data_IF_303717432506
#
_entry.id   IF_303717432506
#
_cell.length_a   1.000
_cell.length_b   1.000
_cell.length_c   1.000
_cell.angle_alpha   90.00
_cell.angle_beta   90.00
_cell.angle_gamma   90.00
#
_symmetry.space_group_name_H-M   'P 1'
#
loop_
_entity.id
_entity.type
_entity.pdbx_description
1 polymer ?
#
# COMPACT_ATOMS: atom_id res chain seq x y z
N UNK A 1 -17.48 13.03 1.05
CA UNK A 1 -17.57 11.21 1.68
C UNK A 1 -18.08 10.35 1.76
N UNK A 2 -18.42 9.27 0.95
CA UNK A 2 -19.60 8.34 1.07
C UNK A 2 -19.63 7.42 2.18
N UNK A 3 -20.52 7.41 2.76
CA UNK A 3 -21.18 6.71 4.26
C UNK A 3 -20.40 5.79 4.39
N UNK A 4 -20.50 4.62 3.54
CA UNK A 4 -19.68 3.40 4.24
C UNK A 4 -18.51 3.70 4.02
N UNK A 5 -17.54 4.41 3.30
CA UNK A 5 -16.38 4.94 3.75
C UNK A 5 -16.03 5.48 5.22
N UNK A 6 -16.82 6.29 5.48
CA UNK A 6 -16.80 6.59 6.58
C UNK A 6 -16.95 5.50 7.62
N UNK A 7 -17.96 4.56 7.67
CA UNK A 7 -18.63 3.64 9.04
C UNK A 7 -17.22 2.73 8.62
N UNK A 8 -16.82 2.39 7.85
CA UNK A 8 -15.12 1.67 7.64
C UNK A 8 -14.35 2.02 8.33
N UNK A 9 -14.08 3.76 8.26
CA UNK A 9 -12.95 4.31 8.97
C UNK A 9 -13.30 4.19 10.01
N UNK A 10 -14.65 4.68 10.59
CA UNK A 10 -14.69 4.64 12.23
C UNK A 10 -14.95 3.09 13.13
N UNK A 11 -14.84 2.16 11.92
CA UNK A 11 -14.69 0.78 12.51
C UNK A 11 -13.18 0.57 12.84
N UNK A 12 -12.37 1.40 11.99
CA UNK A 12 -10.78 1.15 11.71
C UNK A 12 -10.20 1.55 13.05
N UNK A 13 -10.81 3.01 13.36
CA UNK A 13 -10.41 3.45 14.15
C UNK A 13 -10.66 3.24 16.11
N UNK A 14 -11.50 2.19 15.79
CA UNK A 14 -12.08 1.91 16.98
C UNK A 14 -11.15 0.86 17.61
N UNK A 15 -10.41 -0.07 16.51
CA UNK A 15 -9.42 -0.50 16.76
C UNK A 15 -7.64 -0.24 16.88
N UNK A 16 -7.70 0.57 16.60
CA UNK A 16 -5.97 1.03 16.62
C UNK A 16 -5.41 1.16 17.41
N UNK A 17 -6.05 1.17 19.11
CA UNK A 17 -5.32 0.65 20.32
C UNK A 17 -5.18 -0.54 20.13
N UNK A 18 -5.49 -1.72 19.07
CA UNK A 18 -4.60 -2.98 19.43
C UNK A 18 -3.84 -3.35 18.34
N UNK A 19 -3.40 -2.01 17.44
CA UNK A 19 -2.01 -1.91 16.57
C UNK A 19 -1.02 -2.24 17.22
N UNK A 20 -0.27 -2.73 16.56
CA UNK A 20 1.13 -2.80 17.52
C UNK A 20 2.06 -1.52 16.09
N UNK A 21 2.51 -0.59 17.05
CA UNK A 21 3.38 0.87 16.18
C UNK A 21 4.48 0.24 15.48
N UNK A 22 4.82 0.41 14.56
CA UNK A 22 6.21 0.42 14.04
C UNK A 22 5.60 -0.59 12.71
N UNK A 23 4.77 -1.37 12.85
CA UNK A 23 4.31 -2.52 11.45
C UNK A 23 4.24 -1.82 10.38
N UNK A 24 3.16 -2.54 9.43
CA UNK A 24 3.65 -2.59 8.06
C UNK A 24 1.69 -1.90 7.56
N UNK A 25 1.05 -0.67 7.49
CA UNK A 25 -0.15 -1.06 6.92
C UNK A 25 -0.04 -0.69 5.23
N UNK A 26 -1.19 -1.29 4.63
CA UNK A 26 -1.52 -1.55 3.59
C UNK A 26 -3.15 -0.70 3.44
N UNK A 27 -2.56 0.64 2.00
CA UNK A 27 -4.06 1.78 2.67
C UNK A 27 -4.22 1.99 1.22
N UNK A 28 -5.34 1.48 0.34
CA UNK A 28 -5.84 1.57 -0.74
C UNK A 28 -7.09 1.15 -1.28
N UNK A 29 -7.23 0.79 -2.49
CA UNK A 29 -9.12 1.19 -2.67
C UNK A 29 -9.55 -0.26 -3.19
N UNK A 30 -10.35 -1.01 -4.30
CA UNK A 30 -10.67 -2.22 -4.11
C UNK A 30 -9.92 -3.30 -4.40
N UNK A 31 -8.89 -2.95 -5.16
CA UNK A 31 -8.56 -4.35 -5.32
C UNK A 31 -7.71 -4.47 -4.24
N UNK A 32 -6.92 -3.89 -3.20
CA UNK A 32 -6.32 -3.63 -2.21
C UNK A 32 -6.95 -4.33 -1.22
N UNK A 33 -8.48 -3.51 -1.21
CA UNK A 33 -9.71 -4.26 -0.01
C UNK A 33 -10.03 -5.80 -0.23
N UNK A 34 -9.73 -6.61 -1.46
CA UNK A 34 -10.17 -8.16 -1.94
C UNK A 34 -8.89 -8.80 -2.31
N UNK A 35 -7.61 -7.88 -2.00
CA UNK A 35 -6.26 -9.03 -2.22
C UNK A 35 -6.15 -10.12 -0.59
N UNK A 36 -5.82 -11.15 -0.76
CA UNK A 36 -5.76 -12.30 0.25
C UNK A 36 -4.59 -12.07 0.97
N UNK A 37 -3.98 -10.78 1.30
CA UNK A 37 -2.70 -10.53 1.78
C UNK A 37 -2.53 -11.45 3.48
N UNK A 38 -3.73 -11.36 3.98
CA UNK A 38 -3.75 -12.36 5.58
C UNK A 38 -3.50 -13.95 5.19
N UNK A 39 -4.10 -14.36 4.04
CA UNK A 39 -3.57 -15.79 3.87
C UNK A 39 -2.19 -15.82 3.15
N UNK A 40 -1.93 -15.51 2.50
CA UNK A 40 -0.78 -15.41 1.60
C UNK A 40 0.96 -14.91 2.48
N UNK A 41 0.49 -14.42 3.78
CA UNK A 41 1.41 -13.29 4.19
C UNK A 41 2.22 -14.63 5.38
N UNK A 42 1.99 -15.20 5.90
CA UNK A 42 2.22 -16.57 6.45
C UNK A 42 3.21 -17.06 5.55
N UNK A 43 3.21 -17.40 3.92
CA UNK A 43 3.98 -17.84 3.26
C UNK A 43 5.30 -17.57 3.15
N UNK A 44 4.93 -15.82 3.17
CA UNK A 44 6.46 -15.03 3.23
C UNK A 44 7.33 -14.94 3.84
N UNK A 45 7.06 -15.62 5.32
CA UNK A 45 7.42 -15.30 6.40
C UNK A 45 8.21 -14.08 7.04
N UNK A 46 7.22 -13.34 7.08
CA UNK A 46 7.19 -12.00 7.49
C UNK A 46 7.20 -12.29 9.20
N UNK A 47 8.36 -11.13 9.67
CA UNK A 47 8.18 -11.07 11.34
C UNK A 47 7.11 -9.29 11.76
N UNK A 48 7.08 -9.04 10.85
CA UNK A 48 5.85 -7.95 10.89
C UNK A 48 4.43 -8.28 10.75
N UNK A 49 3.87 -7.27 11.54
CA UNK A 49 2.30 -7.15 11.45
C UNK A 49 2.06 -6.55 10.54
N UNK A 50 0.68 -6.77 9.64
CA UNK A 50 0.69 -6.18 8.37
C UNK A 50 -1.42 -5.84 8.57
N UNK A 51 -1.09 -4.46 8.73
CA UNK A 51 -2.94 -4.35 8.65
C UNK A 51 -3.48 -3.93 7.14
N UNK A 52 -4.04 -4.39 7.30
CA UNK A 52 -4.97 -4.20 5.58
C UNK A 52 -6.08 -2.87 6.07
N UNK A 53 -5.77 -1.69 5.55
CA UNK A 53 -6.65 -0.85 6.27
C UNK A 53 -7.32 -0.12 4.35
N UNK A 54 -7.47 -0.81 3.87
CA UNK A 54 -8.52 -0.68 2.35
C UNK A 54 -9.90 -0.54 2.19
N UNK A 55 -10.11 0.08 2.01
CA UNK A 55 -11.76 0.35 1.70
C UNK A 55 -12.25 0.59 0.07
N UNK A 56 -12.99 -0.65 -0.28
CA UNK A 56 -13.44 -0.96 -1.17
C UNK A 56 -14.69 0.27 -2.26
N UNK A 57 -13.86 0.74 -3.37
CA UNK A 57 -14.29 2.15 -4.00
C UNK A 57 -13.91 3.90 -3.42
N UNK A 58 -12.81 3.69 -2.79
CA UNK A 58 -11.87 4.34 -1.83
C UNK A 58 -11.20 5.27 -2.85
N UNK A 59 -11.97 6.92 -3.18
CA UNK A 59 -11.22 8.07 -3.96
C UNK A 59 -9.66 8.13 -2.89
N UNK A 60 -9.06 9.08 -4.16
CA UNK A 60 -7.64 9.48 -3.34
C UNK A 60 -8.17 10.90 -2.24
N UNK A 61 -9.34 11.22 -2.77
CA UNK A 61 -9.95 12.56 -1.92
C UNK A 61 -10.60 12.00 -0.59
N UNK A 62 -11.39 10.87 -0.62
CA UNK A 62 -11.73 10.49 0.27
C UNK A 62 -10.58 9.77 1.30
N UNK A 63 -9.64 8.97 0.72
CA UNK A 63 -8.09 8.79 1.20
C UNK A 63 -7.76 9.76 2.26
N UNK A 64 -7.43 11.03 1.87
CA UNK A 64 -6.94 12.11 2.58
C UNK A 64 -8.06 12.33 3.95
N UNK A 65 -9.00 12.56 3.76
CA UNK A 65 -10.08 12.51 4.87
C UNK A 65 -10.27 11.19 6.22
N UNK A 66 -9.89 10.14 5.69
CA UNK A 66 -9.43 8.95 6.39
C UNK A 66 -8.38 8.69 6.66
N UNK A 67 -7.29 9.59 6.31
CA UNK A 67 -5.97 9.36 6.64
C UNK A 67 -5.46 9.17 7.92
N UNK A 68 -5.66 10.27 9.01
CA UNK A 68 -5.29 9.93 10.28
C UNK A 68 -5.77 8.92 10.96
N UNK A 69 -7.07 8.59 11.20
CA UNK A 69 -8.14 7.23 11.14
C UNK A 69 -7.20 5.86 10.89
N UNK A 70 -7.28 5.60 9.44
CA UNK A 70 -6.66 4.62 9.12
C UNK A 70 -5.40 4.33 9.21
N UNK A 71 -4.38 5.28 8.81
CA UNK A 71 -2.94 5.00 8.57
C UNK A 71 -2.18 5.60 9.91
N UNK A 72 -2.44 7.09 9.99
CA UNK A 72 -1.39 7.91 10.94
C UNK A 72 -1.43 7.28 12.63
N UNK A 73 -2.83 7.01 13.18
CA UNK A 73 -2.94 6.60 14.57
C UNK A 73 -2.56 5.66 14.95
N UNK A 74 -1.84 4.54 13.91
CA UNK A 74 -1.44 3.65 14.27
C UNK A 74 0.07 3.07 14.20
N UNK A 75 0.98 4.54 13.48
CA UNK A 75 1.98 4.90 13.94
C UNK A 75 3.05 3.89 13.07
N UNK A 76 2.55 3.53 11.39
CA UNK A 76 3.38 2.30 11.05
C UNK A 76 4.78 2.75 10.57
N UNK A 77 5.56 1.80 10.23
CA UNK A 77 7.25 2.17 9.54
C UNK A 77 6.88 2.11 8.40
N UNK A 78 6.17 1.57 7.65
CA UNK A 78 5.62 1.42 6.08
C UNK A 78 4.29 1.24 5.58
N UNK A 79 3.93 2.75 5.01
CA UNK A 79 2.51 2.61 4.17
C UNK A 79 2.88 2.17 2.74
N UNK A 80 1.96 0.88 2.39
CA UNK A 80 1.71 0.36 0.98
C UNK A 80 0.64 1.53 0.57
N UNK A 81 0.57 2.04 -0.70
CA UNK A 81 -0.46 3.05 -1.06
C UNK A 81 -0.82 2.07 -2.58
N UNK A 82 -2.20 2.06 -2.50
CA UNK A 82 -2.72 1.86 -3.68
C UNK A 82 -4.33 2.44 -3.81
N UNK A 83 -3.93 3.36 -4.55
CA UNK A 83 -5.13 4.61 -4.47
C UNK A 83 -5.34 4.76 -6.02
N UNK A 84 -6.18 5.32 -6.50
CA UNK A 84 -6.16 5.91 -7.86
C UNK A 84 -7.33 5.60 -8.99
N UNK A 85 -7.56 4.10 -8.59
CA UNK A 85 -8.48 3.34 -9.52
C UNK A 85 -9.78 3.55 -9.73
N UNK A 86 -10.44 4.80 -8.58
CA UNK A 86 -11.86 4.95 -8.66
C UNK A 86 -11.53 6.71 -9.21
N UNK A 87 -10.32 6.63 -9.58
CA UNK A 87 -9.97 8.54 -10.06
C UNK A 87 -10.39 8.59 -11.56
N UNK A 88 -10.62 7.72 -12.04
CA UNK A 88 -10.64 8.12 -13.60
C UNK A 88 -10.97 9.05 -14.12
N UNK A 89 -12.48 9.97 -13.95
CA UNK A 89 -13.01 10.09 -14.10
C UNK A 89 -12.36 11.61 -13.48
N UNK A 90 -11.84 12.08 -12.54
CA UNK A 90 -11.65 12.93 -11.76
C UNK A 90 -9.65 13.69 -12.56
N UNK A 91 -10.07 14.76 -13.14
CA UNK A 91 -8.88 15.18 -13.91
C UNK A 91 -8.21 16.20 -12.30
N UNK A 92 -8.56 15.94 -11.23
CA UNK A 92 -7.53 16.28 -10.49
C UNK A 92 -7.09 15.69 -9.67
N UNK A 93 -6.51 14.01 -10.15
CA UNK A 93 -6.86 12.78 -8.93
C UNK A 93 -5.17 12.64 -8.56
N UNK A 94 -4.32 12.75 -9.72
CA UNK A 94 -2.97 13.12 -9.35
C UNK A 94 -2.55 14.18 -8.72
N UNK A 95 -3.22 15.58 -8.51
CA UNK A 95 -3.11 16.10 -7.55
C UNK A 95 -2.86 15.87 -6.24
N UNK A 96 -4.34 15.58 -5.88
CA UNK A 96 -5.10 14.94 -4.75
C UNK A 96 -3.79 13.71 -4.54
N UNK A 97 -3.03 12.89 -5.11
CA UNK A 97 -2.23 11.86 -4.65
C UNK A 97 -0.81 12.28 -4.57
N UNK A 98 -0.65 13.81 -4.85
CA UNK A 98 0.55 14.43 -4.74
C UNK A 98 0.43 14.79 -3.02
N UNK A 99 -1.10 15.37 -2.60
CA UNK A 99 -1.35 15.93 -1.35
C UNK A 99 -1.18 15.11 -0.69
N UNK A 100 -1.96 13.64 -0.98
CA UNK A 100 -1.66 12.59 0.06
C UNK A 100 -0.51 12.18 0.47
N UNK A 101 0.65 11.52 -0.93
CA UNK A 101 1.98 11.65 -0.56
C UNK A 101 2.03 12.21 0.43
N UNK A 102 1.82 13.49 0.20
CA UNK A 102 2.94 15.08 1.62
C UNK A 102 1.84 14.65 2.56
N UNK A 103 0.86 14.22 2.38
CA UNK A 103 0.68 14.36 4.32
C UNK A 103 1.09 13.51 4.74
N UNK A 104 1.17 12.34 3.95
CA UNK A 104 1.98 10.89 4.77
C UNK A 104 3.31 11.23 5.21
N UNK A 105 3.98 11.64 4.30
CA UNK A 105 5.56 12.22 5.00
C UNK A 105 5.55 12.91 6.02
N UNK A 106 4.51 14.02 5.81
CA UNK A 106 4.71 15.31 7.36
C UNK A 106 3.97 14.70 8.31
N UNK A 107 3.18 14.00 8.42
CA UNK A 107 3.06 12.94 9.65
C UNK A 107 3.66 12.00 10.23
N UNK A 108 3.97 11.32 9.18
CA UNK A 108 5.24 10.31 9.58
C UNK A 108 6.34 10.05 8.43
N UNK A 109 7.45 10.80 9.27
CA UNK A 109 7.97 11.45 8.33
C UNK A 109 9.34 10.62 8.41
N UNK A 110 8.94 9.41 9.51
CA UNK A 110 9.96 8.05 9.22
C UNK A 110 9.53 7.19 8.35
N UNK A 111 8.14 7.06 7.98
CA UNK A 111 8.01 5.93 7.16
C UNK A 111 8.26 5.94 5.79
N UNK A 112 8.34 4.49 5.56
CA UNK A 112 9.01 4.61 3.93
C UNK A 112 7.61 3.94 3.41
N UNK A 113 7.25 5.06 2.47
CA UNK A 113 6.03 4.79 1.54
C UNK A 113 6.44 4.25 0.23
N UNK A 114 5.49 3.72 -0.23
CA UNK A 114 5.30 2.48 -1.17
C UNK A 114 4.42 2.44 -1.85
N UNK A 115 4.65 2.65 -3.11
CA UNK A 115 3.47 3.48 -4.16
C UNK A 115 3.12 2.02 -5.21
N UNK A 116 1.95 1.60 -5.17
CA UNK A 116 1.62 0.48 -5.93
C UNK A 116 0.98 1.13 -7.33
N UNK A 117 1.55 0.80 -8.34
CA UNK A 117 0.92 0.83 -9.51
C UNK A 117 -0.70 0.36 -9.63
N UNK A 118 -1.53 1.16 -10.35
CA UNK A 118 -2.67 1.17 -10.92
C UNK A 118 -2.93 -0.75 -11.69
N UNK A 119 -3.74 -1.40 -11.16
CA UNK A 119 -3.90 -2.68 -12.02
C UNK A 119 -4.63 -3.00 -13.36
N UNK A 120 -5.21 -1.86 -13.50
CA UNK A 120 -6.11 -1.75 -14.39
C UNK A 120 -5.34 -1.38 -16.01
N UNK A 121 -5.30 -2.07 -16.80
CA UNK A 121 -4.76 -1.51 -18.11
C UNK A 121 -5.21 -0.18 -19.49
N UNK A 122 -5.93 0.20 -18.45
CA UNK A 122 -6.64 1.90 -18.58
C UNK A 122 -5.45 2.79 -19.32
N UNK A 123 -5.89 4.03 -19.87
CA UNK A 123 -4.73 4.93 -20.81
C UNK A 123 -4.69 5.73 -19.30
N UNK A 124 -5.65 5.83 -18.43
CA UNK A 124 -5.61 6.35 -17.30
C UNK A 124 -4.41 6.02 -16.34
N UNK A 125 -4.57 4.59 -16.18
CA UNK A 125 -3.87 3.86 -14.92
C UNK A 125 -2.46 3.56 -15.49
N UNK A 126 -2.23 4.12 -17.31
CA UNK A 126 -0.85 3.80 -17.26
C UNK A 126 -0.36 5.27 -17.05
N UNK A 127 -0.88 6.32 -17.46
CA UNK A 127 -0.49 7.42 -17.35
C UNK A 127 -0.40 7.72 -15.97
N UNK A 128 -0.94 7.72 -15.11
CA UNK A 128 -0.91 7.33 -13.56
C UNK A 128 0.11 6.66 -12.95
N UNK A 129 0.53 5.63 -13.38
CA UNK A 129 1.56 4.88 -12.78
C UNK A 129 3.04 5.37 -13.20
N UNK A 130 2.70 6.22 -14.17
CA UNK A 130 4.16 7.20 -15.10
C UNK A 130 3.94 8.60 -14.17
N UNK A 131 3.27 8.70 -13.50
CA UNK A 131 3.73 10.25 -13.14
C UNK A 131 3.57 9.97 -11.36
N UNK A 132 3.34 8.48 -10.82
CA UNK A 132 3.59 8.07 -9.81
C UNK A 132 5.39 7.92 -9.51
N UNK A 133 6.22 7.97 -10.61
CA UNK A 133 7.64 7.37 -10.46
C UNK A 133 8.33 8.71 -10.31
N UNK A 134 7.57 9.73 -10.54
CA UNK A 134 7.69 11.34 -9.89
C UNK A 134 7.78 11.77 -8.64
N UNK A 135 7.07 10.92 -8.10
CA UNK A 135 7.01 10.69 -6.52
C UNK A 135 8.41 9.99 -5.53
N UNK A 136 9.14 9.54 -6.52
CA UNK A 136 9.84 8.59 -5.82
C UNK A 136 11.07 8.86 -5.51
N UNK A 137 11.58 8.93 -4.37
CA UNK A 137 13.33 9.24 -4.68
C UNK A 137 14.06 8.34 -3.81
N UNK A 138 13.44 7.07 -3.96
CA UNK A 138 14.74 6.18 -3.59
C UNK A 138 15.02 5.44 -2.52
N UNK A 139 14.76 6.37 -1.80
CA UNK A 139 14.74 6.29 -0.08
C UNK A 139 13.69 6.41 0.74
N UNK A 140 12.38 6.78 0.86
CA UNK A 140 11.69 7.15 1.64
C UNK A 140 10.06 6.85 0.91
N UNK A 141 10.55 7.21 0.02
CA UNK A 141 9.34 6.87 -1.78
C UNK A 141 9.64 6.44 -2.56
N UNK A 142 8.92 4.54 -2.51
CA UNK A 142 9.79 3.84 -3.64
C UNK A 142 8.35 3.47 -4.23
N UNK A 143 8.32 3.43 -5.61
CA UNK A 143 7.39 2.15 -6.14
C UNK A 143 7.62 1.05 -6.63
N UNK A 144 5.90 0.13 -6.88
CA UNK A 144 6.22 -1.15 -6.77
C UNK A 144 5.00 -1.49 -8.42
N UNK A 145 5.33 -1.88 -9.17
CA UNK A 145 4.43 -2.56 -10.26
C UNK A 145 4.16 -4.15 -9.96
N UNK A 146 2.81 -4.31 -10.04
CA UNK A 146 2.63 -5.83 -9.60
C UNK A 146 2.36 -6.24 -11.40
N UNK A 147 2.93 -7.75 -10.94
CA UNK A 147 2.61 -7.97 -12.19
C UNK A 147 0.74 -8.42 -12.52
N UNK A 148 0.83 -8.08 -13.93
CA UNK A 148 -0.85 -8.14 -14.06
C UNK A 148 -1.54 -9.79 -14.24
N UNK A 149 -0.35 -10.60 -14.62
CA UNK A 149 -1.05 -11.57 -15.53
C UNK A 149 -0.28 -12.76 -14.88
N UNK A 150 -0.59 -14.00 -14.67
CA UNK A 150 -0.31 -15.53 -13.99
C UNK A 150 -1.04 -16.30 -14.85
N UNK A 151 -0.22 -17.92 -14.76
CA UNK A 151 -0.93 -19.07 -15.07
C UNK A 151 -2.48 -18.94 -14.39
N UNK A 152 -3.03 -18.86 -13.16
CA UNK A 152 -3.78 -18.67 -12.44
C UNK A 152 -4.06 -17.90 -11.67
N UNK A 153 -5.13 -17.38 -11.06
CA UNK A 153 -5.58 -16.19 -9.78
C UNK A 153 -4.48 -16.53 -8.58
N UNK A 154 -4.54 -17.77 -8.51
CA UNK A 154 -3.55 -18.14 -7.29
C UNK A 154 -2.11 -17.97 -7.29
N UNK A 155 -1.57 -18.06 -8.38
CA UNK A 155 -0.44 -17.76 -8.75
C UNK A 155 -0.09 -16.81 -9.30
N UNK A 156 -1.18 -15.97 -9.59
CA UNK A 156 -0.83 -14.29 -9.89
C UNK A 156 -0.75 -13.27 -8.25
N UNK A 157 -1.43 -14.07 -7.61
CA UNK A 157 -1.48 -13.57 -6.15
C UNK A 157 -0.58 -13.78 -5.39
N UNK A 158 0.37 -14.98 -5.56
CA UNK A 158 1.32 -15.28 -4.71
C UNK A 158 2.62 -14.46 -5.47
N UNK A 159 2.40 -14.40 -6.75
CA UNK A 159 3.67 -13.24 -7.37
C UNK A 159 3.85 -12.20 -6.40
N UNK A 160 2.23 -11.99 -6.65
CA UNK A 160 2.45 -10.27 -6.00
C UNK A 160 2.69 -9.99 -4.83
N UNK A 161 2.06 -11.25 -4.13
CA UNK A 161 2.02 -11.51 -2.40
C UNK A 161 3.74 -11.09 -2.21
N UNK A 162 4.52 -12.14 -3.18
CA UNK A 162 6.18 -12.00 -3.01
C UNK A 162 6.42 -10.42 -3.25
N UNK A 163 6.24 -9.99 -4.59
CA UNK A 163 6.57 -8.16 -5.09
C UNK A 163 6.68 -7.81 -3.61
N UNK A 164 5.02 -7.16 -2.78
CA UNK A 164 4.99 -7.01 -1.66
C UNK A 164 5.90 -7.45 -0.58
N UNK A 165 6.12 -8.15 -0.21
CA UNK A 165 6.58 -8.64 0.60
C UNK A 165 8.30 -8.06 0.60
N UNK A 166 8.92 -8.70 -0.78
CA UNK A 166 10.05 -7.96 -0.82
C UNK A 166 10.33 -6.50 -0.01
N UNK A 167 9.63 -5.78 0.04
CA UNK A 167 9.80 -4.35 0.70
C UNK A 167 9.29 -4.78 2.33
N UNK A 168 8.64 -5.39 2.87
CA UNK A 168 8.65 -5.94 4.63
C UNK A 168 9.93 -5.79 5.42
N UNK A 169 11.49 -6.00 4.58
CA UNK A 169 12.45 -5.96 5.81
C UNK A 169 12.59 -4.49 6.18
N UNK A 170 13.43 -4.53 6.80
CA UNK A 170 13.73 -3.15 7.65
C UNK A 170 15.11 -2.34 6.82
N UNK A 171 15.88 -3.75 7.16
CA UNK A 171 17.25 -3.53 7.18
C UNK A 171 17.66 -4.51 5.91
N UNK A 172 19.16 -3.71 5.21
CA UNK A 172 19.98 -4.26 4.12
C UNK A 172 19.87 -5.44 4.57
N UNK A 173 19.96 -6.66 3.14
CA UNK A 173 20.18 -7.55 3.26
C UNK A 173 22.03 -8.04 3.89
N UNK A 174 21.85 -8.43 4.91
CA UNK A 174 23.92 -8.47 5.71
C UNK A 174 23.94 -9.84 4.64
N UNK A 175 25.33 -10.03 4.30
CA UNK A 175 25.91 -10.99 3.67
C UNK A 175 25.38 -12.53 3.85
N UNK A 176 25.09 -12.82 5.15
CA UNK A 176 24.93 -13.73 5.81
C UNK A 176 23.31 -14.29 5.11
N UNK A 177 22.22 -13.59 5.40
CA UNK A 177 21.12 -13.45 4.83
C UNK A 177 20.71 -13.67 2.97
N UNK A 178 22.25 -13.03 2.45
CA UNK A 178 22.25 -13.46 0.94
C UNK A 178 23.30 -14.91 0.88
N UNK A 179 23.68 -15.17 1.92
CA UNK A 179 24.07 -16.95 1.61
C UNK A 179 22.85 -17.56 2.38
N UNK A 180 21.94 -17.43 2.88
CA UNK A 180 20.62 -18.21 3.07
C UNK A 180 19.62 -18.44 1.68
N UNK A 181 19.98 -16.80 1.38
CA UNK A 181 18.61 -17.03 -0.17
C UNK A 181 19.51 -17.53 -1.28
N UNK A 182 20.50 -17.73 -1.26
CA UNK A 182 21.26 -18.55 -2.28
C UNK A 182 21.21 -19.84 -2.24
N UNK A 183 21.24 -20.47 -1.38
CA UNK A 183 21.30 -22.11 -0.86
C UNK A 183 23.00 -22.41 -1.37
N UNK A 184 23.67 -21.85 -0.55
CA UNK A 184 25.35 -21.65 -1.22
C UNK A 184 25.52 -22.18 0.27
#
# INVERSE_FOLDING_TARGET
MKEYVRTKANSMKKINDLALPGEIVIFGSTYMSEFPIYELINKCKSENAVYNRSVKGLTVKEAIEILDDCVVDIHPNKVFISLGEEDESNPNAFSEYVDLVSAIRQKLPEAVIILIGLMNGSSFAESFNKSMLSLCDNKKVKYVELVKKGPSENALFKAQCKQISSFFRTNPITMGDAFELTGL
#
